data_IF_538306063573
#
_entry.id   IF_538306063573
#
_cell.length_a   1.000
_cell.length_b   1.000
_cell.length_c   1.000
_cell.angle_alpha   90.00
_cell.angle_beta   90.00
_cell.angle_gamma   90.00
#
_symmetry.space_group_name_H-M   'P 1'
#
loop_
_entity.id
_entity.type
_entity.pdbx_description
1 polymer ?
#
# COMPACT_ATOMS: atom_id res chain seq x y z
N UNK A 1 -16.14 13.82 1.80
CA UNK A 1 -15.88 12.75 2.43
C UNK A 1 -14.49 12.86 3.03
N UNK A 2 -14.33 12.82 4.54
CA UNK A 2 -12.63 12.47 4.35
C UNK A 2 -12.10 11.40 4.04
N UNK A 3 -10.91 10.84 4.00
CA UNK A 3 -10.84 9.96 3.50
C UNK A 3 -9.06 9.48 3.88
N UNK A 4 -8.32 8.59 4.52
CA UNK A 4 -7.47 7.92 4.51
C UNK A 4 -6.76 6.63 4.04
N UNK A 5 -5.77 6.75 3.95
CA UNK A 5 -4.64 6.02 2.49
C UNK A 5 -3.93 5.28 3.04
N UNK A 6 -4.06 3.66 3.63
CA UNK A 6 -2.70 3.25 3.61
C UNK A 6 -2.11 2.93 2.36
N UNK A 7 -0.84 3.33 2.19
CA UNK A 7 0.16 3.00 1.20
C UNK A 7 1.54 2.16 1.74
N UNK A 8 1.29 0.73 1.66
CA UNK A 8 2.94 -0.09 2.35
C UNK A 8 3.51 -0.49 1.02
N UNK A 9 4.81 -1.50 0.88
CA UNK A 9 5.28 -1.91 0.06
C UNK A 9 4.88 -3.30 -0.18
N UNK A 10 4.37 -4.02 0.82
CA UNK A 10 3.91 -5.72 0.65
C UNK A 10 2.48 -5.76 1.15
N UNK A 11 2.18 -6.88 0.97
CA UNK A 11 0.82 -7.56 1.72
C UNK A 11 1.69 -7.80 2.93
N UNK A 12 0.36 -7.61 3.99
CA UNK A 12 0.55 -7.54 5.44
C UNK A 12 1.31 -6.53 6.22
N UNK A 13 2.24 -5.63 5.61
CA UNK A 13 2.25 -4.91 6.21
C UNK A 13 1.23 -3.71 6.71
N UNK A 14 0.57 -3.81 6.28
CA UNK A 14 -0.74 -2.84 6.29
C UNK A 14 -1.53 -3.62 8.06
N UNK A 15 -1.59 -4.52 7.70
CA UNK A 15 -2.28 -5.60 8.96
C UNK A 15 -1.30 -5.54 10.10
N UNK A 16 0.00 -5.31 9.83
CA UNK A 16 1.28 -5.43 10.97
C UNK A 16 1.33 -4.27 11.95
N UNK A 17 1.25 -3.12 10.53
CA UNK A 17 1.63 -1.84 11.30
C UNK A 17 0.36 -0.72 11.15
N UNK A 18 -0.66 -0.56 10.92
CA UNK A 18 -1.40 0.63 10.58
C UNK A 18 -3.35 0.04 10.66
N UNK A 19 -3.25 -1.48 10.77
CA UNK A 19 -4.95 -1.98 10.52
C UNK A 19 -5.68 -1.98 11.38
N UNK A 20 -4.77 -1.38 12.97
CA UNK A 20 -5.49 -0.73 14.05
C UNK A 20 -5.90 0.45 14.35
N UNK A 21 -4.67 1.41 13.59
CA UNK A 21 -5.24 2.42 13.63
C UNK A 21 -6.71 3.11 12.57
N UNK A 22 -6.36 2.33 11.00
CA UNK A 22 -7.49 2.46 10.16
C UNK A 22 -8.44 2.24 10.61
N UNK A 23 -8.94 1.60 11.53
CA UNK A 23 -10.04 1.13 12.42
C UNK A 23 -10.36 2.43 13.04
N UNK A 24 -10.00 3.05 13.73
CA UNK A 24 -9.81 3.96 14.56
C UNK A 24 -10.29 5.17 13.26
N UNK A 25 -9.28 5.32 12.70
CA UNK A 25 -9.67 6.19 11.29
C UNK A 25 -11.76 6.34 11.21
N UNK A 26 -11.66 4.76 10.78
CA UNK A 26 -13.44 4.41 9.96
C UNK A 26 -14.29 5.23 11.31
N UNK A 27 -14.01 4.73 13.02
CA UNK A 27 -14.65 4.99 13.44
C UNK A 27 -15.08 6.15 13.73
N UNK A 28 -14.15 7.14 13.16
CA UNK A 28 -13.76 8.39 13.28
C UNK A 28 -14.61 9.13 12.00
N UNK A 29 -14.87 8.70 11.34
CA UNK A 29 -15.46 9.20 10.00
C UNK A 29 -14.97 8.86 8.76
N UNK A 30 -13.96 8.45 8.73
CA UNK A 30 -12.56 8.88 7.33
C UNK A 30 -13.30 7.27 6.60
N UNK A 31 -13.09 7.13 4.95
CA UNK A 31 -13.39 6.62 4.08
C UNK A 31 -11.64 5.89 3.85
N UNK A 32 -11.57 4.78 3.91
CA UNK A 32 -10.57 4.15 4.27
C UNK A 32 -10.29 3.81 2.82
N UNK A 33 -8.95 4.06 2.34
CA UNK A 33 -8.46 2.86 1.32
C UNK A 33 -7.05 2.96 1.41
N UNK A 34 -6.72 1.19 0.43
CA UNK A 34 -5.70 0.42 0.91
C UNK A 34 -5.05 0.18 0.09
N UNK A 35 -3.55 0.24 -0.12
CA UNK A 35 -2.94 -0.14 -1.52
C UNK A 35 -1.47 -0.58 -0.97
N UNK A 36 -0.93 -1.90 -1.25
CA UNK A 36 0.44 -2.10 -1.41
C UNK A 36 0.88 -2.10 -2.64
N UNK A 37 2.27 -1.41 -2.24
CA UNK A 37 2.74 -1.19 -3.65
C UNK A 37 3.16 -2.26 -4.46
N UNK A 38 3.54 -3.23 -4.18
CA UNK A 38 4.51 -4.60 -4.53
C UNK A 38 3.25 -5.68 -4.31
N UNK A 39 3.50 -6.67 -5.60
CA UNK A 39 2.52 -7.76 -5.17
C UNK A 39 3.07 -8.73 -4.22
N UNK A 40 3.74 -8.94 -3.59
CA UNK A 40 4.60 -9.62 -2.58
C UNK A 40 5.03 -11.33 -3.23
N UNK A 41 5.64 -11.15 -4.54
CA UNK A 41 5.79 -12.52 -4.91
C UNK A 41 6.88 -12.89 -4.86
N UNK A 42 7.68 -12.44 -4.58
CA UNK A 42 8.82 -13.22 -3.23
C UNK A 42 8.61 -13.49 -1.97
N UNK A 43 7.62 -13.41 -1.26
CA UNK A 43 7.42 -13.67 0.17
C UNK A 43 6.68 -15.47 0.36
N UNK A 44 7.32 -16.31 -0.11
CA UNK A 44 6.80 -17.41 -0.35
C UNK A 44 8.53 -18.09 -1.10
N UNK A 45 8.61 -19.33 0.11
CA UNK A 45 9.97 -20.90 0.05
C UNK A 45 9.21 -21.98 -0.47
N UNK A 46 8.21 -21.73 -0.85
CA UNK A 46 7.37 -23.11 -1.85
C UNK A 46 6.11 -22.84 -2.55
N UNK A 47 6.17 -22.01 -2.82
CA UNK A 47 4.87 -21.45 -4.26
C UNK A 47 5.92 -20.30 -5.63
N UNK A 48 5.47 -20.92 -6.26
CA UNK A 48 6.38 -20.04 -7.59
C UNK A 48 5.96 -18.49 -7.28
N UNK A 49 6.62 -17.56 -7.78
CA UNK A 49 6.15 -16.06 -7.58
C UNK A 49 5.05 -15.62 -8.39
N UNK A 50 4.49 -16.20 -10.13
CA UNK A 50 3.38 -16.13 -9.83
C UNK A 50 2.29 -16.33 -8.60
N UNK A 51 2.35 -18.04 -8.69
CA UNK A 51 1.49 -18.56 -7.33
C UNK A 51 0.97 -17.72 -6.09
N UNK A 52 2.45 -17.42 -5.89
CA UNK A 52 2.39 -16.39 -4.41
C UNK A 52 1.84 -15.14 -4.52
N UNK A 53 2.13 -14.34 -6.00
CA UNK A 53 1.75 -13.17 -5.93
C UNK A 53 -0.15 -13.15 -6.68
N UNK A 54 -0.47 -14.18 -6.89
CA UNK A 54 -1.85 -14.42 -6.96
C UNK A 54 -2.49 -14.61 -5.56
N UNK A 55 -1.85 -15.46 -4.72
CA UNK A 55 -2.37 -15.51 -3.07
C UNK A 55 -2.35 -14.46 -2.53
N UNK A 56 -1.36 -13.82 -2.33
CA UNK A 56 -1.20 -12.79 -1.56
C UNK A 56 -1.96 -11.38 -1.79
N UNK A 57 -2.59 -11.14 -2.92
CA UNK A 57 -3.47 -10.47 -4.27
C UNK A 57 -5.13 -11.01 -3.43
N UNK A 58 -5.28 -12.10 -3.49
CA UNK A 58 -6.55 -12.13 -2.71
C UNK A 58 -6.70 -11.90 -1.10
N UNK A 59 -5.25 -12.09 -0.55
CA UNK A 59 -5.54 -12.42 1.01
C UNK A 59 -5.82 -10.26 1.06
N UNK A 60 -4.69 -9.63 0.03
CA UNK A 60 -5.01 -8.27 0.28
C UNK A 60 -6.65 -7.71 -0.37
N UNK A 61 -7.09 -8.52 -0.92
CA UNK A 61 -8.14 -8.09 -1.14
C UNK A 61 -9.23 -7.97 0.11
N UNK A 62 -9.13 -9.70 0.47
CA UNK A 62 -10.07 -9.81 2.28
C UNK A 62 -9.50 -9.32 2.95
N UNK A 63 -8.51 -8.66 3.35
CA UNK A 63 -7.68 -7.58 4.60
C UNK A 63 -8.52 -6.36 4.12
N UNK A 64 -8.39 -5.89 2.64
CA UNK A 64 -9.23 -4.31 2.88
C UNK A 64 -10.50 -4.60 3.18
N UNK A 65 -11.45 -5.10 2.07
CA UNK A 65 -12.78 -5.96 2.54
C UNK A 65 -13.07 -6.03 4.42
N UNK A 66 -12.47 -6.52 5.13
CA UNK A 66 -12.67 -6.74 6.64
C UNK A 66 -12.58 -5.30 7.15
N UNK A 67 -11.62 -4.38 6.82
CA UNK A 67 -11.46 -2.92 7.21
C UNK A 67 -12.22 -2.19 6.33
N UNK A 68 -13.25 -2.74 5.72
CA UNK A 68 -14.23 -1.73 5.15
C UNK A 68 -13.19 -0.56 4.20
N UNK A 69 -12.50 -0.95 3.45
CA UNK A 69 -11.44 0.19 3.01
C UNK A 69 -11.64 -0.27 1.29
N UNK A 70 -11.39 0.51 0.53
CA UNK A 70 -11.08 0.30 -1.25
C UNK A 70 -9.38 0.18 -1.02
N UNK A 71 -10.28 -1.10 -1.73
CA UNK A 71 -8.78 -1.82 -2.09
C UNK A 71 -8.18 -1.44 -3.78
N UNK A 72 -6.69 -0.89 -3.83
CA UNK A 72 -5.98 -0.49 -5.01
C UNK A 72 -4.80 -1.22 -5.42
N UNK A 73 -4.79 -2.05 -6.55
CA UNK A 73 -4.23 -3.02 -6.77
C UNK A 73 -2.62 -2.78 -6.59
N UNK A 74 -1.69 -3.62 -6.69
CA UNK A 74 -0.13 -3.43 -6.76
C UNK A 74 0.51 -2.97 -8.40
N UNK A 75 1.47 -2.08 -8.11
CA UNK A 75 2.26 -1.57 -9.34
C UNK A 75 3.11 -2.17 -9.91
N UNK A 76 4.09 -3.30 -8.81
CA UNK A 76 5.02 -3.91 -9.73
C UNK A 76 5.27 -5.55 -8.65
N UNK A 77 6.25 -6.12 -8.99
CA UNK A 77 6.67 -7.21 -7.84
C UNK A 77 7.59 -6.45 -6.96
N UNK A 78 7.50 -7.69 -6.06
CA UNK A 78 8.32 -7.31 -4.67
C UNK A 78 9.59 -7.41 -5.15
N UNK A 79 10.40 -6.68 -4.64
CA UNK A 79 12.30 -6.41 -4.61
C UNK A 79 11.92 -5.36 -5.58
N UNK A 80 10.80 -4.84 -6.46
CA UNK A 80 11.00 -4.37 -7.81
C UNK A 80 10.74 -2.78 -7.15
N UNK A 81 10.10 -1.93 -6.17
CA UNK A 81 9.66 -0.73 -5.74
C UNK A 81 11.18 0.23 -5.72
N UNK A 82 10.95 0.78 -7.24
CA UNK A 82 11.87 1.54 -7.52
C UNK A 82 11.37 2.92 -7.09
N UNK A 83 12.10 3.68 -6.75
CA UNK A 83 12.16 5.04 -6.77
C UNK A 83 12.55 6.12 -8.74
N UNK A 84 11.42 5.42 -9.23
CA UNK A 84 10.98 5.51 -10.66
C UNK A 84 10.30 6.85 -11.26
N UNK A 85 10.33 7.49 -12.49
CA UNK A 85 9.34 8.46 -12.60
C UNK A 85 7.96 7.67 -13.20
N UNK A 86 8.18 6.56 -13.63
CA UNK A 86 6.74 5.78 -14.27
C UNK A 86 6.32 5.36 -12.86
N UNK A 87 6.59 4.67 -11.58
CA UNK A 87 6.25 4.32 -10.29
C UNK A 87 5.45 5.55 -9.88
N UNK A 88 5.78 6.72 -9.92
CA UNK A 88 5.78 7.57 -9.14
C UNK A 88 4.51 8.73 -9.89
N UNK A 89 4.22 8.55 -10.97
CA UNK A 89 3.12 8.88 -11.88
C UNK A 89 1.89 7.84 -11.68
N UNK A 90 1.94 6.98 -11.60
CA UNK A 90 1.25 5.47 -10.99
C UNK A 90 0.45 5.75 -9.69
N UNK A 91 1.98 6.12 -8.93
CA UNK A 91 0.94 6.01 -7.42
C UNK A 91 0.39 7.79 -7.33
N UNK A 92 1.21 8.60 -7.95
CA UNK A 92 0.38 10.12 -8.25
C UNK A 92 -1.11 10.34 -8.63
N UNK A 93 -1.57 9.43 -9.78
CA UNK A 93 -2.67 9.54 -10.40
C UNK A 93 -3.52 8.58 -9.24
N UNK A 94 -3.25 7.60 -8.68
CA UNK A 94 -4.19 7.19 -7.34
C UNK A 94 -4.38 7.90 -6.42
N UNK A 95 -3.28 8.31 -5.80
CA UNK A 95 -3.36 9.46 -4.32
C UNK A 95 -4.50 11.12 -5.34
N UNK A 96 -4.43 11.01 -6.37
CA UNK A 96 -5.18 12.57 -6.89
C UNK A 96 -6.64 11.93 -7.09
N UNK A 97 -6.61 10.32 -7.30
CA UNK A 97 -8.67 10.15 -7.95
C UNK A 97 -9.02 10.41 -6.07
N UNK A 98 -8.08 9.08 -5.28
CA UNK A 98 -8.33 9.17 -3.66
C UNK A 98 -8.21 10.67 -2.93
N UNK A 99 -7.41 11.93 -3.24
CA UNK A 99 -7.71 12.72 -2.64
C UNK A 99 -7.73 12.72 -0.67
N UNK A 100 -6.30 11.68 -0.48
CA UNK A 100 -6.57 11.57 1.06
C UNK A 100 -6.42 12.61 1.79
N UNK A 101 -6.63 12.84 3.01
CA UNK A 101 -6.65 14.05 4.07
C UNK A 101 -5.46 13.55 4.92
N UNK A 102 -5.24 12.01 5.04
CA UNK A 102 -3.79 11.50 5.74
C UNK A 102 -3.66 10.26 5.24
N UNK A 103 -2.32 10.04 5.22
CA UNK A 103 -1.53 8.72 3.94
C UNK A 103 -0.69 8.29 5.47
N UNK A 104 -0.95 6.96 5.43
CA UNK A 104 -0.15 6.04 6.24
C UNK A 104 0.47 5.53 5.83
N UNK A 105 2.02 5.42 5.72
CA UNK A 105 3.07 4.57 5.32
C UNK A 105 4.05 4.19 6.26
N UNK A 106 5.22 3.38 5.52
CA UNK A 106 6.12 3.10 6.21
C UNK A 106 7.15 3.86 6.60
N UNK A 107 8.47 3.81 7.64
CA UNK A 107 9.06 4.62 8.32
C UNK A 107 9.96 5.39 6.84
N UNK A 108 10.48 6.51 6.93
CA UNK A 108 11.73 7.00 6.07
C UNK A 108 13.06 6.21 6.38
N UNK A 109 13.17 5.46 7.21
CA UNK A 109 14.62 4.97 8.07
C UNK A 109 14.17 2.98 8.62
N UNK A 110 14.59 2.25 7.61
CA UNK A 110 14.07 0.63 7.51
C UNK A 110 15.29 0.09 7.11
N UNK A 111 15.42 -1.25 7.30
CA UNK A 111 16.37 -1.76 6.65
C UNK A 111 16.00 -2.35 5.76
N UNK A 112 14.68 -2.48 5.23
CA UNK A 112 14.01 -2.74 3.68
C UNK A 112 14.31 -1.77 2.85
N UNK A 113 14.48 -1.67 1.69
CA UNK A 113 14.67 -0.76 0.15
C UNK A 113 13.35 -0.48 -0.21
N UNK A 114 12.60 -1.73 0.03
CA UNK A 114 10.95 -1.26 -0.84
C UNK A 114 9.90 -0.54 0.49
N UNK A 115 10.69 -0.70 1.56
CA UNK A 115 9.88 0.25 2.67
C UNK A 115 10.18 1.27 2.16
N UNK A 116 11.47 1.84 2.34
CA UNK A 116 12.29 2.80 2.14
C UNK A 116 12.04 3.55 0.86
N UNK A 117 11.20 3.24 -0.28
CA UNK A 117 11.08 3.53 -1.28
C UNK A 117 9.85 3.84 -1.43
N UNK A 118 8.64 2.53 -0.87
CA UNK A 118 7.43 3.04 -0.77
C UNK A 118 6.93 4.58 0.29
N UNK A 119 8.31 4.46 0.90
CA UNK A 119 7.59 5.89 1.81
C UNK A 119 8.09 7.19 1.49
N UNK A 120 9.32 6.94 0.02
CA UNK A 120 9.65 8.40 -0.34
C UNK A 120 8.85 8.74 -1.93
N UNK A 121 8.28 7.47 -2.21
CA UNK A 121 7.06 7.54 -3.00
C UNK A 121 5.51 8.08 -2.98
N UNK A 122 5.59 7.43 -1.58
CA UNK A 122 4.00 8.16 -1.32
C UNK A 122 4.34 9.05 -0.21
N UNK A 123 4.97 10.13 -0.43
CA UNK A 123 5.57 11.25 0.33
C UNK A 123 5.42 12.02 -1.17
N UNK A 124 6.57 12.17 -2.16
CA UNK A 124 6.85 12.61 -3.12
C UNK A 124 5.31 12.89 -3.71
N UNK A 125 4.34 11.78 -4.11
CA UNK A 125 3.03 11.60 -4.43
C UNK A 125 2.19 12.78 -3.95
N UNK A 126 2.30 12.63 -2.83
CA UNK A 126 1.30 13.62 -1.46
C UNK A 126 1.49 14.72 -1.98
N UNK A 127 3.03 15.26 -2.34
CA UNK A 127 3.22 16.67 -2.99
C UNK A 127 2.56 16.93 -4.55
N UNK A 128 2.61 15.34 -5.00
CA UNK A 128 2.09 16.26 -6.78
C UNK A 128 0.79 15.93 -6.78
N UNK A 129 0.07 15.75 -6.11
CA UNK A 129 -1.45 15.88 -6.07
C UNK A 129 -1.97 17.44 -6.43
#
# INVERSE_FOLDING_TARGET
MKTAFAICAHPDDIEFLMSGTMMRLSDAGYKLHYMNVANGCCGSTIHSAEETARIRFAESQAAAEFVDAVFHPPLCNDLEVFYHKDTLEQLTAVIRTVKPNIILTHSPQDYMEDHTNTCRLAVTAAFCR
#
